data_IF_341301575890
#
_entry.id   IF_341301575890
#
_cell.length_a   1.000
_cell.length_b   1.000
_cell.length_c   1.000
_cell.angle_alpha   90.00
_cell.angle_beta   90.00
_cell.angle_gamma   90.00
#
_symmetry.space_group_name_H-M   'P 1'
#
loop_
_entity.id
_entity.type
_entity.pdbx_description
1 polymer ?
#
# COMPACT_ATOMS: atom_id res chain seq x y z
N UNK A 1 34.72 37.12 36.26
CA UNK A 1 34.28 36.24 35.83
C UNK A 1 33.03 36.08 37.24
N UNK A 2 31.62 36.91 36.55
CA UNK A 2 30.54 36.86 37.87
C UNK A 2 30.15 35.48 38.10
N UNK A 3 29.69 35.09 39.49
CA UNK A 3 28.82 33.64 39.79
C UNK A 3 27.48 33.52 39.20
N UNK A 4 26.67 34.57 38.33
CA UNK A 4 25.67 34.37 37.34
C UNK A 4 26.10 33.26 36.25
N UNK A 5 26.99 33.29 36.07
CA UNK A 5 27.40 32.11 34.60
C UNK A 5 27.99 30.95 35.22
N UNK A 6 27.92 30.45 36.24
CA UNK A 6 28.11 28.89 36.73
C UNK A 6 26.77 28.35 36.94
N UNK A 7 25.68 29.34 37.22
CA UNK A 7 24.46 28.55 37.65
C UNK A 7 23.51 28.04 35.99
N UNK A 8 24.20 28.85 34.89
CA UNK A 8 23.47 28.23 33.11
C UNK A 8 24.27 27.00 33.03
N UNK A 9 25.47 26.55 33.34
CA UNK A 9 25.46 25.81 32.85
C UNK A 9 25.59 24.74 33.71
N UNK A 10 24.99 24.36 34.98
CA UNK A 10 24.64 23.28 35.95
C UNK A 10 23.39 22.81 35.40
N UNK A 11 22.43 24.27 35.02
CA UNK A 11 20.82 24.00 34.35
C UNK A 11 20.87 23.09 32.91
N UNK A 12 21.63 23.69 31.89
CA UNK A 12 22.21 23.07 30.26
C UNK A 12 22.69 21.73 31.00
N UNK A 13 23.17 21.32 31.84
CA UNK A 13 23.88 19.64 32.23
C UNK A 13 22.61 18.84 32.66
N UNK A 14 21.42 19.22 33.41
CA UNK A 14 20.72 18.65 34.12
C UNK A 14 19.15 18.34 32.88
N UNK A 15 19.18 19.42 32.05
CA UNK A 15 18.48 19.11 31.04
C UNK A 15 18.89 18.15 30.06
N UNK A 16 19.89 18.00 30.22
CA UNK A 16 20.33 16.83 28.61
C UNK A 16 20.75 15.39 29.40
N UNK A 17 20.46 15.16 30.75
CA UNK A 17 20.18 13.67 31.47
C UNK A 17 19.54 13.78 31.52
N UNK A 18 18.02 14.24 31.55
CA UNK A 18 16.53 13.73 31.52
C UNK A 18 16.31 13.66 30.33
N UNK A 19 16.21 14.47 29.80
CA UNK A 19 16.16 13.83 27.73
C UNK A 19 16.86 12.47 27.67
N UNK A 20 18.48 12.20 28.10
CA UNK A 20 18.37 11.14 27.47
C UNK A 20 17.64 9.50 28.76
N UNK A 21 17.65 9.99 29.68
CA UNK A 21 16.69 9.13 30.12
C UNK A 21 15.37 8.64 29.55
N UNK A 22 14.44 9.94 29.63
CA UNK A 22 13.48 9.74 28.34
C UNK A 22 13.51 8.71 27.37
N UNK A 23 14.71 9.13 26.46
CA UNK A 23 15.15 8.45 25.06
C UNK A 23 15.48 7.37 25.40
N UNK A 24 16.15 6.77 26.85
CA UNK A 24 16.42 5.20 26.82
C UNK A 24 15.28 4.83 27.28
N UNK A 25 14.42 5.35 27.91
CA UNK A 25 12.85 4.50 28.89
C UNK A 25 12.28 3.93 27.33
N UNK A 26 12.25 5.11 26.60
CA UNK A 26 11.17 5.03 25.61
C UNK A 26 11.88 3.81 23.98
N UNK A 27 13.13 3.72 24.19
CA UNK A 27 14.05 2.11 23.78
C UNK A 27 13.30 1.17 24.34
N UNK A 28 13.37 0.95 25.40
CA UNK A 28 12.71 -0.36 26.39
C UNK A 28 11.60 -0.54 26.18
N UNK A 29 10.80 0.42 26.70
CA UNK A 29 9.47 0.15 26.22
C UNK A 29 9.31 -0.59 25.13
N UNK A 30 9.91 0.09 23.97
CA UNK A 30 9.47 -0.56 22.06
C UNK A 30 10.35 -2.27 22.42
N UNK A 31 11.16 -2.36 22.73
CA UNK A 31 11.59 -3.80 22.82
C UNK A 31 10.63 -4.55 24.08
N UNK A 32 9.87 -4.44 24.78
CA UNK A 32 8.61 -5.17 25.40
C UNK A 32 7.65 -5.33 24.90
N UNK A 33 7.53 -4.51 24.06
CA UNK A 33 6.38 -4.58 23.12
C UNK A 33 6.99 -5.77 22.09
N UNK A 34 7.88 -5.35 21.59
CA UNK A 34 8.37 -6.22 20.58
C UNK A 34 8.52 -7.73 20.66
N UNK A 35 8.96 -8.05 22.22
CA UNK A 35 9.13 -9.02 23.05
C UNK A 35 7.87 -9.77 23.31
N UNK A 36 6.28 -9.18 23.64
CA UNK A 36 5.01 -9.20 23.71
C UNK A 36 4.31 -9.69 22.16
N UNK A 37 4.90 -8.76 21.55
CA UNK A 37 4.16 -9.38 20.10
C UNK A 37 4.67 -10.99 19.22
N UNK A 38 6.38 -11.17 19.87
CA UNK A 38 6.88 -12.20 19.47
C UNK A 38 6.38 -13.56 20.35
N UNK A 39 5.86 -13.32 21.44
CA UNK A 39 5.26 -13.94 22.51
C UNK A 39 3.51 -14.64 22.47
N UNK A 40 3.19 -13.35 21.68
CA UNK A 40 1.87 -13.68 21.13
C UNK A 40 1.60 -14.45 19.77
N UNK A 41 2.49 -14.59 18.85
CA UNK A 41 2.84 -15.07 17.78
C UNK A 41 2.99 -16.66 17.69
N UNK A 42 4.08 -16.47 18.45
CA UNK A 42 4.86 -18.23 19.11
C UNK A 42 3.21 -18.89 20.22
N UNK A 43 2.59 -18.49 20.31
CA UNK A 43 1.35 -18.77 21.13
C UNK A 43 0.26 -19.28 19.86
N UNK A 44 -0.09 -18.02 18.99
CA UNK A 44 -1.06 -18.40 18.04
C UNK A 44 -0.39 -19.47 17.25
N UNK A 45 0.64 -19.82 16.81
CA UNK A 45 1.41 -20.67 16.00
C UNK A 45 1.37 -21.75 16.89
N UNK A 46 1.93 -21.99 18.00
CA UNK A 46 1.40 -23.31 19.38
C UNK A 46 0.06 -23.68 19.22
N UNK A 47 -0.87 -22.67 19.31
CA UNK A 47 -2.20 -23.02 19.17
C UNK A 47 -2.81 -23.83 17.99
N UNK A 48 -2.29 -23.39 16.77
CA UNK A 48 -2.50 -23.97 15.45
C UNK A 48 -2.06 -25.28 15.34
N UNK A 49 -0.90 -25.49 15.99
CA UNK A 49 0.06 -27.09 15.49
C UNK A 49 -1.12 -27.49 16.37
N UNK A 50 -0.92 -27.03 17.85
CA UNK A 50 -2.12 -28.47 18.18
C UNK A 50 -3.58 -28.54 17.54
N UNK A 51 -4.41 -27.80 17.09
CA UNK A 51 -5.64 -28.05 16.66
C UNK A 51 -5.10 -28.94 15.30
N UNK A 52 -3.92 -28.65 14.53
CA UNK A 52 -3.71 -29.41 13.63
C UNK A 52 -3.52 -31.09 13.81
N UNK A 53 -3.20 -31.02 15.18
CA UNK A 53 -2.73 -32.24 15.60
C UNK A 53 -4.32 -33.02 15.57
N UNK A 54 -4.92 -32.71 16.57
CA UNK A 54 -6.28 -32.93 17.14
C UNK A 54 -7.17 -33.02 15.42
N UNK A 55 -6.94 -32.61 14.79
CA UNK A 55 -7.53 -32.71 13.12
C UNK A 55 -7.01 -34.13 12.40
N UNK A 56 -5.87 -34.07 12.77
CA UNK A 56 -5.24 -35.40 12.29
C UNK A 56 -5.24 -36.54 12.75
N UNK A 57 -5.72 -36.36 14.45
CA UNK A 57 -5.57 -37.65 14.84
C UNK A 57 -7.11 -38.01 14.64
N UNK A 58 -8.29 -37.04 14.65
CA UNK A 58 -9.56 -37.17 14.19
C UNK A 58 -9.46 -38.19 12.59
N UNK A 59 -9.05 -37.90 11.48
CA UNK A 59 -8.79 -38.59 10.19
C UNK A 59 -7.98 -39.19 10.81
N UNK A 60 -7.18 -39.78 11.24
CA UNK A 60 -6.47 -41.34 11.23
C UNK A 60 -7.52 -41.83 12.47
N UNK A 61 -8.10 -42.18 12.82
CA UNK A 61 -8.85 -42.66 13.55
C UNK A 61 -10.27 -42.98 12.62
N UNK A 62 -10.56 -42.59 11.86
CA UNK A 62 -11.28 -43.69 10.76
C UNK A 62 -12.50 -42.81 10.68
N UNK A 63 -12.99 -41.40 10.27
CA UNK A 63 -14.22 -40.96 9.49
C UNK A 63 -15.56 -41.00 10.27
N UNK A 64 -15.20 -41.39 11.80
CA UNK A 64 -17.02 -41.62 12.61
C UNK A 64 -17.34 -40.21 12.95
N UNK A 65 -18.34 -39.72 11.76
CA UNK A 65 -19.32 -38.17 11.73
C UNK A 65 -19.44 -38.11 12.90
N UNK A 66 -19.81 -38.72 13.86
CA UNK A 66 -20.43 -38.43 15.87
C UNK A 66 -19.24 -37.40 16.28
N UNK A 67 -17.91 -38.08 15.88
CA UNK A 67 -17.16 -37.00 16.83
C UNK A 67 -16.97 -35.49 16.95
N UNK A 68 -17.18 -35.03 15.55
CA UNK A 68 -17.50 -33.78 15.02
C UNK A 68 -18.55 -32.20 15.77
N UNK A 69 -19.10 -33.01 16.33
CA UNK A 69 -20.09 -32.06 16.75
C UNK A 69 -19.66 -32.02 18.67
N UNK A 70 -18.55 -32.73 18.99
CA UNK A 70 -18.13 -32.23 20.27
C UNK A 70 -17.06 -31.18 20.60
N UNK A 71 -16.48 -30.53 19.51
CA UNK A 71 -15.42 -29.50 19.36
C UNK A 71 -16.19 -28.42 19.73
N UNK A 72 -15.27 -27.88 21.27
CA UNK A 72 -15.81 -26.67 21.62
C UNK A 72 -16.12 -25.43 20.32
N UNK A 73 -16.93 -24.87 20.20
CA UNK A 73 -17.33 -23.90 19.53
C UNK A 73 -16.26 -22.76 19.79
N UNK A 74 -15.85 -22.10 18.32
CA UNK A 74 -14.66 -21.08 18.39
C UNK A 74 -15.39 -19.70 18.49
N UNK A 75 -14.76 -18.93 19.35
CA UNK A 75 -15.33 -17.75 19.83
C UNK A 75 -15.16 -16.58 18.98
N UNK A 76 -14.28 -17.18 17.36
CA UNK A 76 -14.51 -16.57 16.72
C UNK A 76 -15.65 -16.39 15.19
N UNK A 77 -16.11 -17.51 15.65
CA UNK A 77 -17.60 -18.20 14.53
C UNK A 77 -19.05 -17.79 15.35
N UNK A 78 -18.54 -17.56 16.94
CA UNK A 78 -20.25 -16.90 17.32
C UNK A 78 -20.66 -15.77 16.76
N UNK A 79 -20.03 -14.93 15.72
CA UNK A 79 -20.41 -13.74 15.16
C UNK A 79 -20.99 -13.70 14.28
N UNK A 80 -21.03 -14.43 13.51
CA UNK A 80 -21.75 -14.69 11.90
C UNK A 80 -23.02 -15.72 11.89
N UNK A 81 -23.85 -15.73 13.17
CA UNK A 81 -24.75 -16.37 12.86
C UNK A 81 -25.80 -15.84 13.22
N UNK A 82 -26.35 -15.04 12.93
CA UNK A 82 -27.36 -14.08 13.48
C UNK A 82 -28.08 -13.26 12.30
N UNK A 83 -28.40 -14.21 11.35
CA UNK A 83 -29.59 -13.55 10.17
C UNK A 83 -30.16 -14.47 9.80
N UNK A 84 -31.98 -14.38 9.79
CA UNK A 84 -32.33 -14.67 8.90
C UNK A 84 -33.08 -16.25 8.90
N UNK A 85 -34.39 -16.81 9.81
CA UNK A 85 -35.12 -17.65 9.39
C UNK A 85 -36.24 -16.75 9.40
N UNK A 86 -36.72 -17.00 8.03
CA UNK A 86 -38.29 -16.91 7.64
C UNK A 86 -38.78 -17.90 6.64
N UNK A 87 -39.16 -18.91 7.05
CA UNK A 87 -40.35 -19.46 6.15
C UNK A 87 -40.31 -19.56 4.27
N UNK A 88 -40.14 -20.92 4.36
CA UNK A 88 -40.40 -21.69 2.46
C UNK A 88 -40.88 -23.13 2.85
N UNK A 89 -42.06 -23.69 2.97
CA UNK A 89 -42.02 -25.25 2.90
C UNK A 89 -41.91 -25.48 1.75
N UNK A 90 -41.39 -26.18 0.92
CA UNK A 90 -41.20 -27.24 -0.30
C UNK A 90 -40.34 -28.27 -0.33
N UNK A 91 -41.16 -29.20 -0.02
CA UNK A 91 -40.33 -30.88 0.25
C UNK A 91 -39.94 -31.16 -1.57
N UNK A 92 -38.67 -30.96 -1.63
CA UNK A 92 -38.15 -31.55 -2.52
C UNK A 92 -36.51 -31.62 -2.39
N UNK A 93 -36.82 -33.45 -2.04
CA UNK A 93 -35.71 -33.73 -1.83
C UNK A 93 -34.93 -34.06 -3.21
N UNK A 94 -33.93 -33.08 -3.58
CA UNK A 94 -32.86 -33.45 -4.73
C UNK A 94 -31.98 -34.28 -4.11
N UNK A 95 -31.56 -35.50 -4.98
CA UNK A 95 -30.63 -36.74 -4.71
C UNK A 95 -29.52 -36.28 -5.18
N UNK A 96 -28.73 -35.28 -4.21
CA UNK A 96 -27.18 -34.88 -4.50
C UNK A 96 -26.77 -36.39 -5.11
N UNK A 97 -26.19 -36.66 -6.27
CA UNK A 97 -25.66 -37.83 -6.46
C UNK A 97 -24.17 -38.06 -5.62
N UNK A 98 -24.13 -39.25 -5.45
CA UNK A 98 -23.18 -39.53 -4.07
C UNK A 98 -21.75 -39.50 -5.00
N UNK A 99 -21.38 -39.51 -6.34
CA UNK A 99 -20.73 -39.11 -7.19
C UNK A 99 -20.00 -37.37 -7.26
N UNK A 100 -20.77 -36.27 -6.49
CA UNK A 100 -20.33 -34.98 -6.67
C UNK A 100 -19.59 -34.73 -5.10
N UNK A 101 -19.56 -36.17 -4.26
CA UNK A 101 -19.23 -36.03 -2.65
C UNK A 101 -17.88 -36.73 -2.90
N UNK A 102 -18.09 -37.63 -3.38
CA UNK A 102 -16.55 -38.46 -3.61
C UNK A 102 -15.75 -37.45 -4.48
N UNK A 103 -16.29 -36.69 -5.26
CA UNK A 103 -15.22 -35.55 -6.25
C UNK A 103 -14.70 -34.88 -4.95
N UNK A 104 -15.80 -34.08 -4.42
CA UNK A 104 -15.06 -32.87 -3.39
C UNK A 104 -14.24 -33.80 -2.46
N UNK A 105 -14.49 -35.18 -1.91
CA UNK A 105 -13.63 -35.67 -0.90
C UNK A 105 -12.29 -36.23 -1.51
N UNK A 106 -12.48 -36.53 -3.40
CA UNK A 106 -10.56 -36.17 -3.97
C UNK A 106 -10.69 -35.26 -3.73
N UNK A 107 -10.76 -34.00 -4.15
CA UNK A 107 -9.97 -33.21 -4.06
C UNK A 107 -9.77 -31.81 -2.85
N UNK A 108 -10.79 -32.62 -1.63
CA UNK A 108 -9.84 -32.16 -0.24
C UNK A 108 -8.79 -33.05 0.06
N UNK A 109 -8.62 -34.74 -0.45
CA UNK A 109 -7.42 -35.04 0.05
C UNK A 109 -6.46 -34.69 -0.72
N UNK A 110 -6.57 -34.04 -2.41
CA UNK A 110 -5.18 -33.44 -2.65
C UNK A 110 -4.78 -32.23 -2.59
N UNK A 111 -5.70 -31.38 -1.51
CA UNK A 111 -5.52 -30.35 -1.18
C UNK A 111 -4.68 -30.83 0.31
N UNK A 112 -5.35 -31.29 0.99
CA UNK A 112 -4.51 -31.62 2.13
C UNK A 112 -2.80 -32.22 1.98
N UNK A 113 -2.58 -32.82 1.23
CA UNK A 113 -1.37 -33.59 0.48
C UNK A 113 -0.23 -32.39 -0.03
N UNK A 114 -0.99 -31.47 -0.45
CA UNK A 114 -0.11 -30.16 -1.15
C UNK A 114 0.11 -29.46 0.00
N UNK A 115 -0.82 -29.35 1.26
CA UNK A 115 -0.19 -28.69 2.38
C UNK A 115 0.42 -29.28 2.97
N UNK A 116 0.45 -30.52 3.19
CA UNK A 116 1.35 -31.28 3.92
C UNK A 116 2.54 -31.18 3.33
N UNK A 117 3.30 -31.54 1.93
CA UNK A 117 4.28 -31.13 1.32
C UNK A 117 4.98 -29.44 1.25
N UNK A 118 4.18 -28.48 1.42
CA UNK A 118 4.76 -27.17 2.05
C UNK A 118 4.89 -27.27 3.19
N UNK A 119 4.08 -27.64 4.14
CA UNK A 119 4.89 -27.35 5.71
C UNK A 119 6.40 -28.20 5.77
N UNK A 120 6.37 -29.42 5.02
CA UNK A 120 7.62 -30.44 5.09
C UNK A 120 8.68 -29.48 4.34
N UNK A 121 8.45 -28.74 3.19
CA UNK A 121 9.75 -27.80 2.93
C UNK A 121 9.86 -26.47 3.61
N UNK A 122 8.42 -25.94 4.30
CA UNK A 122 9.20 -25.25 5.15
C UNK A 122 9.75 -25.10 6.55
N UNK A 123 9.48 -26.34 6.82
CA UNK A 123 10.13 -27.20 8.15
C UNK A 123 12.02 -27.82 7.64
N UNK A 124 12.27 -28.07 6.54
CA UNK A 124 13.17 -28.01 6.11
C UNK A 124 13.99 -27.11 5.81
N UNK A 125 13.74 -25.69 5.53
CA UNK A 125 14.05 -24.45 5.35
C UNK A 125 14.65 -23.77 6.80
N UNK A 126 13.96 -23.85 7.72
CA UNK A 126 14.02 -23.50 8.74
C UNK A 126 15.52 -24.35 9.82
N UNK A 127 15.50 -26.00 9.39
CA UNK A 127 16.71 -26.36 9.73
C UNK A 127 17.98 -25.89 8.71
N UNK A 128 18.10 -25.50 7.65
CA UNK A 128 18.85 -25.31 7.05
C UNK A 128 19.59 -23.54 7.09
N UNK A 129 18.98 -22.77 8.19
CA UNK A 129 19.59 -21.59 8.99
C UNK A 129 20.30 -22.30 9.76
N UNK A 130 21.96 -22.33 9.45
CA UNK A 130 22.99 -22.55 10.90
C UNK A 130 23.12 -21.15 11.75
N UNK A 131 22.28 -21.77 12.93
CA UNK A 131 22.37 -20.74 13.91
C UNK A 131 24.21 -20.62 14.20
N UNK A 132 24.61 -19.80 13.55
CA UNK A 132 25.70 -19.18 13.44
C UNK A 132 26.04 -18.96 15.35
N UNK A 133 26.83 -19.79 16.36
CA UNK A 133 26.95 -18.95 17.92
C UNK A 133 27.47 -17.53 17.25
N UNK A 134 27.12 -16.34 18.32
CA UNK A 134 27.84 -15.36 18.04
C UNK A 134 29.56 -15.28 18.74
N UNK A 135 30.56 -15.41 17.98
CA UNK A 135 31.60 -15.82 18.82
C UNK A 135 31.95 -14.17 18.59
N UNK A 136 32.08 -13.58 19.53
CA UNK A 136 32.45 -12.24 20.14
C UNK A 136 33.95 -12.71 20.18
N UNK A 137 34.46 -11.95 19.01
CA UNK A 137 36.16 -11.90 18.72
C UNK A 137 36.67 -10.65 18.96
N UNK A 138 37.56 -10.30 19.37
CA UNK A 138 38.44 -8.77 19.53
C UNK A 138 39.15 -8.81 18.69
N UNK A 139 39.72 -7.38 18.51
CA UNK A 139 40.84 -6.89 17.41
C UNK A 139 42.03 -6.88 17.34
N UNK A 140 42.12 -7.16 15.92
CA UNK A 140 43.54 -7.33 15.43
C UNK A 140 43.66 -8.10 13.83
N UNK A 141 44.12 -6.83 12.98
CA UNK A 141 45.17 -6.36 12.03
C UNK A 141 44.91 -7.43 10.83
N UNK A 142 45.07 -6.57 9.36
CA UNK A 142 46.16 -7.15 7.90
C UNK A 142 46.15 -8.43 7.42
N UNK A 143 45.28 -8.77 6.39
CA UNK A 143 46.17 -8.77 5.28
C UNK A 143 45.57 -9.09 3.93
N UNK A 144 45.45 -9.02 2.93
CA UNK A 144 44.71 -9.20 1.51
C UNK A 144 45.13 -10.48 0.77
N UNK A 145 44.50 -11.52 0.48
CA UNK A 145 44.45 -11.78 -0.54
C UNK A 145 43.39 -12.66 -1.53
N UNK A 146 43.26 -12.63 -2.67
CA UNK A 146 42.81 -13.13 -3.91
C UNK A 146 41.98 -14.52 -3.88
N UNK A 147 40.69 -14.57 -4.16
CA UNK A 147 39.94 -15.68 -4.94
C UNK A 147 39.30 -15.43 -5.76
N UNK A 148 39.27 -16.02 -6.60
CA UNK A 148 38.13 -16.60 -8.10
C UNK A 148 37.09 -16.77 -7.94
N UNK A 149 35.88 -16.48 -8.45
CA UNK A 149 34.22 -16.95 -8.62
C UNK A 149 34.41 -17.41 -9.91
N UNK A 150 34.00 -18.73 -10.02
CA UNK A 150 33.64 -19.19 -11.28
C UNK A 150 32.25 -20.21 -10.46
N UNK A 151 30.99 -19.73 -10.90
CA UNK A 151 29.26 -20.85 -11.32
C UNK A 151 27.90 -20.13 -11.17
N UNK A 152 27.97 -20.04 -12.31
CA UNK A 152 26.69 -20.41 -12.87
C UNK A 152 25.61 -21.02 -11.83
N UNK A 153 24.10 -20.86 -11.57
CA UNK A 153 23.26 -21.66 -11.34
C UNK A 153 21.45 -21.20 -11.64
N UNK A 154 21.08 -21.65 -12.08
CA UNK A 154 19.51 -21.84 -12.64
C UNK A 154 18.47 -21.02 -11.74
N UNK A 155 17.85 -20.23 -12.79
CA UNK A 155 16.60 -19.95 -12.01
C UNK A 155 15.21 -20.79 -12.58
N UNK A 156 14.58 -21.15 -11.34
CA UNK A 156 13.03 -21.61 -11.35
C UNK A 156 12.17 -20.62 -10.64
N UNK A 157 11.57 -20.33 -11.62
CA UNK A 157 10.30 -19.78 -10.97
C UNK A 157 8.92 -20.32 -10.18
N UNK A 158 8.43 -19.98 -9.50
CA UNK A 158 7.39 -20.43 -9.05
C UNK A 158 6.42 -19.73 -8.07
N UNK A 159 5.36 -19.60 -8.40
CA UNK A 159 4.41 -18.13 -8.37
C UNK A 159 4.10 -18.72 -7.03
N UNK A 160 3.61 -18.53 -6.16
CA UNK A 160 3.12 -18.79 -4.91
C UNK A 160 1.62 -17.56 -4.10
N UNK A 161 0.38 -17.69 -4.17
CA UNK A 161 -0.62 -16.98 -3.51
C UNK A 161 0.00 -16.89 -2.06
N UNK A 162 -0.15 -15.66 -1.79
CA UNK A 162 0.16 -15.16 -0.26
C UNK A 162 -1.19 -14.43 0.63
N UNK A 163 -1.65 -15.16 1.29
CA UNK A 163 -2.56 -14.52 2.15
C UNK A 163 -1.62 -13.44 3.49
N UNK A 164 -1.76 -12.49 3.18
CA UNK A 164 -1.43 -11.08 4.27
C UNK A 164 -2.61 -11.09 5.12
N UNK A 165 -1.51 -11.23 5.84
CA UNK A 165 -2.02 -10.74 7.22
C UNK A 165 -0.65 -10.43 8.22
N UNK A 166 -0.26 -8.97 8.29
CA UNK A 166 0.47 -8.58 9.28
C UNK A 166 0.96 -6.91 8.47
N UNK A 167 0.20 -6.04 9.23
CA UNK A 167 0.90 -5.17 9.71
C UNK A 167 0.25 -4.04 10.56
N UNK A 168 0.09 -3.69 11.86
CA UNK A 168 -0.29 -2.78 12.69
C UNK A 168 0.29 -2.16 13.73
N UNK A 169 1.87 -2.08 14.12
CA UNK A 169 2.40 -1.72 15.36
C UNK A 169 3.63 -1.40 14.95
N UNK A 170 4.37 -1.80 14.25
CA UNK A 170 5.67 -1.11 14.02
C UNK A 170 5.37 0.33 13.01
N UNK A 171 4.94 0.68 12.47
CA UNK A 171 4.91 2.15 11.65
C UNK A 171 4.50 2.91 12.57
N UNK A 172 3.68 2.86 13.62
CA UNK A 172 3.20 4.14 14.42
C UNK A 172 4.47 5.57 15.09
N UNK A 173 5.64 4.47 15.67
CA UNK A 173 6.72 4.88 16.29
C UNK A 173 8.11 5.71 16.00
N UNK A 174 8.01 5.29 14.24
CA UNK A 174 9.23 6.18 13.57
C UNK A 174 8.22 7.53 12.74
N UNK A 175 6.93 7.14 12.30
CA UNK A 175 5.69 8.26 12.24
C UNK A 175 5.79 9.63 13.10
N UNK A 176 5.43 9.39 14.27
CA UNK A 176 5.21 9.96 15.14
C UNK A 176 5.90 11.36 15.56
N UNK A 177 7.69 11.37 14.88
CA UNK A 177 8.35 12.32 14.99
C UNK A 177 7.98 13.02 13.50
N UNK A 178 7.70 12.66 12.84
CA UNK A 178 7.08 13.52 11.64
C UNK A 178 5.90 15.02 11.48
N UNK A 179 5.26 14.49 12.91
CA UNK A 179 4.09 15.50 13.07
C UNK A 179 4.23 16.73 13.71
N UNK A 180 5.73 16.83 14.12
CA UNK A 180 5.96 18.21 15.17
C UNK A 180 6.26 19.53 14.12
N UNK A 181 5.07 20.43 14.07
CA UNK A 181 4.90 21.90 13.93
C UNK A 181 5.74 22.41 12.91
N UNK A 182 5.76 23.09 11.84
CA UNK A 182 7.00 24.00 11.35
C UNK A 182 6.12 25.42 11.48
N UNK A 183 5.14 25.53 12.12
CA UNK A 183 3.89 27.09 11.56
C UNK A 183 4.11 27.77 12.61
N UNK A 184 5.19 28.38 12.56
CA UNK A 184 5.81 30.30 13.14
C UNK A 184 7.34 31.32 12.64
N UNK A 185 7.42 30.66 11.47
CA UNK A 185 8.22 31.76 10.66
C UNK A 185 8.07 32.22 9.34
N UNK A 186 7.63 34.06 9.47
CA UNK A 186 6.94 34.59 7.88
C UNK A 186 5.60 35.21 8.04
N UNK A 187 5.58 36.44 8.75
CA UNK A 187 4.30 37.27 8.74
C UNK A 187 5.21 38.83 8.97
N UNK A 188 5.84 39.48 7.46
CA UNK A 188 6.26 40.64 7.28
C UNK A 188 4.85 40.97 6.55
N UNK A 189 3.82 42.13 7.50
CA UNK A 189 3.10 42.79 7.48
C UNK A 189 3.45 44.34 6.29
N UNK A 190 3.45 43.82 4.86
CA UNK A 190 3.69 44.68 3.83
C UNK A 190 2.04 45.25 3.89
N UNK A 191 2.26 46.98 3.64
CA UNK A 191 0.76 47.58 3.41
C UNK A 191 0.64 47.81 2.00
N UNK A 192 -0.62 47.44 1.81
CA UNK A 192 -1.31 47.02 0.36
C UNK A 192 -2.17 48.48 -0.21
N UNK A 193 -1.24 48.77 -1.39
CA UNK A 193 -2.08 49.89 -2.28
C UNK A 193 -3.29 49.47 -2.79
N UNK A 194 -4.57 50.99 -3.04
CA UNK A 194 -5.96 50.49 -3.59
C UNK A 194 -5.67 49.32 -4.54
N UNK A 195 -7.13 48.64 -4.67
CA UNK A 195 -7.02 47.46 -6.02
C UNK A 195 -7.86 48.30 -7.08
N UNK A 196 -6.89 47.99 -8.37
CA UNK A 196 -7.38 48.15 -9.77
C UNK A 196 -7.68 46.45 -9.70
N UNK A 197 -9.32 46.09 -10.19
CA UNK A 197 -9.36 45.26 -10.47
C UNK A 197 -9.04 44.53 -11.75
N UNK A 198 -7.72 44.03 -11.31
CA UNK A 198 -7.53 42.44 -12.38
C UNK A 198 -7.03 41.72 -12.61
N UNK A 199 -7.83 41.48 -14.17
CA UNK A 199 -8.34 39.81 -13.72
C UNK A 199 -7.94 38.52 -12.75
N UNK A 200 -7.96 38.05 -11.56
CA UNK A 200 -7.18 37.35 -10.89
C UNK A 200 -6.57 36.47 -11.21
N UNK A 201 -5.55 36.56 -11.80
CA UNK A 201 -4.24 35.60 -12.01
C UNK A 201 -4.49 34.51 -11.42
N UNK A 202 -4.74 33.24 -11.69
CA UNK A 202 -4.86 31.98 -10.83
C UNK A 202 -3.40 31.80 -10.46
N UNK A 203 -3.44 31.71 -9.09
CA UNK A 203 -2.16 31.44 -8.27
C UNK A 203 -1.81 30.10 -7.64
N UNK A 204 -0.64 29.51 -7.93
CA UNK A 204 -0.09 28.59 -7.73
C UNK A 204 -0.38 27.82 -6.41
N UNK A 205 -0.43 26.70 -6.19
CA UNK A 205 -0.44 25.58 -4.92
C UNK A 205 0.79 26.61 -3.96
N UNK A 206 1.79 26.84 -4.14
CA UNK A 206 3.06 27.07 -3.61
C UNK A 206 3.28 28.44 -3.14
N UNK A 207 2.26 29.84 -3.81
CA UNK A 207 1.64 30.93 -3.44
C UNK A 207 0.31 30.89 -2.37
N UNK A 208 -0.62 30.09 -2.28
CA UNK A 208 -1.47 29.91 -1.60
C UNK A 208 -1.18 28.96 0.03
N UNK A 209 -0.25 28.43 -0.32
CA UNK A 209 -0.29 27.07 0.75
C UNK A 209 1.64 26.88 0.79
N UNK A 210 2.31 27.69 0.87
CA UNK A 210 3.64 27.33 0.78
C UNK A 210 4.45 26.28 0.24
N UNK A 211 5.29 26.39 0.04
CA UNK A 211 5.98 25.00 -0.81
C UNK A 211 6.13 23.81 -0.22
N UNK A 212 5.69 22.48 -0.26
CA UNK A 212 5.10 21.09 -0.08
C UNK A 212 6.39 20.55 0.82
N UNK A 213 6.10 19.94 1.82
CA UNK A 213 6.80 19.53 3.12
C UNK A 213 7.35 18.06 2.45
N UNK A 214 8.08 17.74 1.43
CA UNK A 214 8.93 16.95 1.07
C UNK A 214 10.24 15.85 1.64
N UNK A 215 11.09 16.84 2.45
CA UNK A 215 11.96 16.29 2.31
C UNK A 215 12.24 15.11 3.64
N UNK A 216 11.76 15.34 5.09
CA UNK A 216 11.18 14.34 5.47
C UNK A 216 11.16 12.72 5.20
N UNK A 217 9.84 13.14 3.89
CA UNK A 217 9.45 11.87 3.08
C UNK A 217 10.66 11.27 2.34
N UNK A 218 11.41 12.10 1.42
CA UNK A 218 12.70 11.75 0.70
C UNK A 218 13.91 11.11 1.59
N UNK A 219 14.16 11.72 3.11
CA UNK A 219 14.64 11.20 3.76
C UNK A 219 14.15 9.64 4.27
N UNK A 220 12.97 9.51 4.28
CA UNK A 220 12.54 8.14 4.64
C UNK A 220 12.31 7.02 3.80
N UNK A 221 12.27 7.63 2.80
CA UNK A 221 12.18 5.95 1.58
C UNK A 221 13.50 6.12 1.31
N UNK A 222 14.83 7.09 0.87
CA UNK A 222 15.94 6.45 1.16
C UNK A 222 16.82 5.70 2.28
N UNK A 223 16.11 5.98 3.12
CA UNK A 223 16.89 5.28 4.66
C UNK A 223 16.23 3.61 3.87
N UNK A 224 15.34 2.83 2.97
CA UNK A 224 15.10 2.10 2.99
C UNK A 224 16.29 1.47 2.17
N UNK A 225 16.71 0.19 2.57
CA UNK A 225 17.94 0.20 1.83
C UNK A 225 17.54 -0.40 0.20
N UNK A 226 16.81 -1.00 -0.10
CA UNK A 226 16.51 -1.11 -1.84
C UNK A 226 15.94 0.49 -2.56
N UNK A 227 16.37 1.26 -1.39
CA UNK A 227 15.97 2.88 -2.58
C UNK A 227 16.71 3.57 -2.22
N UNK A 228 17.98 3.62 -1.65
CA UNK A 228 19.02 4.37 -0.93
C UNK A 228 20.10 5.22 -1.73
N UNK A 229 19.42 4.64 -2.93
CA UNK A 229 20.84 5.56 -4.13
C UNK A 229 19.21 5.38 -5.69
N UNK A 230 18.00 5.34 -5.02
CA UNK A 230 17.38 5.62 -6.25
C UNK A 230 16.74 6.95 -6.58
N UNK A 231 17.23 7.03 -7.64
CA UNK A 231 16.89 8.27 -8.86
C UNK A 231 15.50 9.07 -8.69
N UNK A 232 14.80 8.09 -8.25
CA UNK A 232 12.83 7.87 -8.75
C UNK A 232 12.57 8.79 -7.44
N UNK A 233 12.91 8.46 -6.39
CA UNK A 233 12.93 9.09 -4.93
C UNK A 233 12.56 10.68 -5.28
N UNK A 234 14.19 10.96 -5.74
CA UNK A 234 14.29 12.44 -6.16
C UNK A 234 13.28 12.76 -6.99
N UNK A 235 13.50 12.15 -8.02
CA UNK A 235 12.72 13.04 -9.58
C UNK A 235 10.96 12.88 -9.02
N UNK A 236 10.58 12.00 -7.88
CA UNK A 236 8.85 12.09 -7.54
C UNK A 236 8.18 13.04 -6.54
N UNK A 237 9.73 13.72 -5.81
CA UNK A 237 9.55 14.77 -5.21
C UNK A 237 9.87 16.21 -5.53
N UNK A 238 10.48 15.83 -6.84
CA UNK A 238 10.68 17.19 -7.41
C UNK A 238 9.78 17.29 -8.69
N UNK A 239 8.84 16.12 -8.76
CA UNK A 239 7.80 16.60 -9.15
C UNK A 239 6.57 17.40 -9.31
N UNK A 240 6.76 16.64 -7.51
CA UNK A 240 5.49 17.08 -6.68
C UNK A 240 5.93 18.63 -6.87
N UNK A 241 7.06 18.85 -6.29
CA UNK A 241 7.70 20.48 -5.97
C UNK A 241 7.39 21.76 -7.33
N UNK A 242 7.79 20.85 -8.41
CA UNK A 242 7.37 21.62 -9.49
C UNK A 242 6.09 22.09 -9.96
N UNK A 243 4.78 20.59 -10.15
CA UNK A 243 3.49 21.02 -9.91
C UNK A 243 2.77 21.76 -9.11
N UNK A 244 3.54 21.98 -7.55
CA UNK A 244 3.18 23.00 -6.99
C UNK A 244 3.36 24.22 -7.08
N UNK A 245 4.54 25.37 -7.97
CA UNK A 245 4.04 26.54 -8.39
C UNK A 245 4.35 26.62 -9.51
N UNK A 246 3.29 25.67 -10.16
CA UNK A 246 2.90 25.80 -11.18
C UNK A 246 1.75 26.10 -11.45
N UNK A 247 0.88 27.07 -12.67
CA UNK A 247 -0.07 27.75 -12.57
C UNK A 247 -0.57 27.34 -14.18
N UNK A 248 -0.18 26.41 -15.05
CA UNK A 248 -0.42 26.32 -16.39
C UNK A 248 -1.10 24.72 -16.24
N UNK A 249 -2.34 24.14 -16.41
CA UNK A 249 -3.16 22.91 -16.27
C UNK A 249 -2.21 22.08 -16.92
N UNK A 250 -1.90 22.16 -18.05
CA UNK A 250 -1.27 21.22 -18.89
C UNK A 250 0.37 20.83 -18.39
N UNK A 251 0.94 21.45 -18.01
CA UNK A 251 2.10 21.39 -17.35
C UNK A 251 1.94 20.67 -15.48
N UNK A 252 1.09 21.17 -14.81
CA UNK A 252 0.32 20.42 -13.89
C UNK A 252 -0.02 18.68 -14.26
N UNK A 253 -0.55 18.64 -15.50
CA UNK A 253 -0.69 17.46 -16.08
C UNK A 253 0.95 16.28 -16.48
N UNK A 254 1.80 17.06 -16.99
CA UNK A 254 2.60 16.27 -17.02
C UNK A 254 3.58 16.33 -15.74
N UNK A 255 3.62 17.26 -14.88
CA UNK A 255 4.04 16.94 -13.78
C UNK A 255 3.58 15.90 -12.88
N UNK A 256 2.31 15.71 -13.01
CA UNK A 256 1.37 14.53 -12.47
C UNK A 256 1.92 13.06 -12.89
N UNK A 257 1.64 13.29 -14.54
CA UNK A 257 1.81 11.72 -14.88
C UNK A 257 3.53 11.49 -14.62
N UNK A 258 4.51 12.53 -14.54
CA UNK A 258 6.04 12.11 -13.96
C UNK A 258 5.79 11.47 -12.67
N UNK A 259 5.54 12.42 -11.65
CA UNK A 259 5.12 11.79 -10.30
C UNK A 259 4.77 10.25 -10.32
N UNK A 260 3.46 10.27 -10.72
CA UNK A 260 3.14 8.90 -10.97
C UNK A 260 3.67 7.55 -11.50
N UNK A 261 4.38 7.82 -12.39
CA UNK A 261 5.47 7.09 -13.39
C UNK A 261 6.93 6.70 -12.35
N UNK A 262 7.69 8.26 -11.55
CA UNK A 262 8.72 7.97 -10.21
C UNK A 262 7.87 6.98 -8.92
N UNK A 263 6.83 7.59 -9.07
CA UNK A 263 5.73 6.20 -7.98
C UNK A 263 6.29 5.08 -8.47
N UNK A 264 5.80 4.43 -9.56
CA UNK A 264 5.68 3.61 -9.46
C UNK A 264 7.07 2.82 -9.88
N UNK A 265 7.90 3.69 -10.57
CA UNK A 265 9.33 3.15 -10.78
C UNK A 265 10.17 2.72 -9.17
N UNK A 266 10.10 3.79 -7.95
CA UNK A 266 10.14 3.24 -7.04
C UNK A 266 9.81 1.91 -6.50
N UNK A 267 8.12 1.66 -6.53
CA UNK A 267 7.43 0.46 -6.28
C UNK A 267 8.18 -0.63 -7.12
N UNK A 268 8.94 -0.66 -8.41
CA UNK A 268 9.35 -1.85 -9.58
C UNK A 268 11.47 -1.83 -8.58
N UNK A 269 11.71 -1.24 -8.19
CA UNK A 269 13.03 -0.87 -7.40
C UNK A 269 13.30 -1.83 -5.75
N UNK A 270 11.97 -1.21 -5.49
CA UNK A 270 11.86 -1.86 -3.94
C UNK A 270 11.41 -3.52 -4.14
N UNK A 271 12.11 -3.99 -2.98
CA UNK A 271 11.57 -5.37 -2.16
C UNK A 271 10.72 -5.43 -1.55
N UNK A 272 9.82 -6.61 -1.58
CA UNK A 272 8.70 -6.82 -1.29
C UNK A 272 8.14 -5.55 -0.13
N UNK A 273 9.42 -6.06 1.11
CA UNK A 273 8.83 -5.65 2.36
C UNK A 273 8.99 -3.98 2.14
N UNK A 274 10.08 -3.29 1.47
CA UNK A 274 10.28 -1.84 1.25
C UNK A 274 9.50 -1.38 1.00
N UNK A 275 8.50 -2.19 -0.33
CA UNK A 275 7.55 -1.61 -1.11
C UNK A 275 5.93 -1.23 -0.05
N UNK A 276 6.09 -1.75 0.83
CA UNK A 276 4.52 -1.86 1.94
C UNK A 276 5.43 -0.64 2.54
N UNK A 277 6.79 -0.11 3.20
CA UNK A 277 7.16 1.04 3.25
C UNK A 277 7.01 2.33 2.55
N UNK A 278 7.29 1.96 1.29
CA UNK A 278 7.67 3.21 0.76
C UNK A 278 5.82 3.67 0.46
N UNK A 279 5.08 2.54 -0.35
CA UNK A 279 3.82 3.18 -0.38
C UNK A 279 3.58 3.91 1.32
N UNK A 280 2.96 3.24 2.59
CA UNK A 280 3.04 3.86 4.13
C UNK A 280 3.52 4.96 3.75
N UNK A 281 4.61 5.39 3.25
CA UNK A 281 5.30 6.97 3.52
C UNK A 281 5.05 8.16 2.31
N UNK A 282 4.52 7.51 1.24
CA UNK A 282 4.04 8.12 -0.04
C UNK A 282 2.65 8.88 0.28
N UNK A 283 1.85 7.66 1.10
CA UNK A 283 0.50 8.19 1.39
C UNK A 283 0.22 9.41 2.69
N UNK A 284 1.09 8.98 3.46
CA UNK A 284 1.74 9.90 4.62
C UNK A 284 1.87 11.40 4.00
N UNK A 285 3.06 11.12 3.25
CA UNK A 285 3.34 12.71 2.55
C UNK A 285 2.03 13.45 1.52
N UNK A 286 1.42 12.50 0.96
CA UNK A 286 -0.21 12.61 0.55
C UNK A 286 -1.38 13.55 1.71
N UNK A 287 -0.99 12.98 2.85
CA UNK A 287 -1.87 13.64 4.02
C UNK A 287 -1.31 14.75 4.25
N UNK A 288 -0.12 14.62 4.78
CA UNK A 288 0.46 16.02 5.16
C UNK A 288 0.44 17.36 3.79
N UNK A 289 0.28 16.95 2.73
CA UNK A 289 0.41 17.91 1.78
C UNK A 289 -0.89 17.63 1.16
N UNK A 290 -1.80 17.66 1.19
CA UNK A 290 -3.54 17.35 0.88
C UNK A 290 -4.08 18.72 0.73
N UNK A 291 -3.66 20.22 1.31
CA UNK A 291 -4.23 20.93 -0.12
C UNK A 291 -3.47 21.39 -0.85
N UNK A 292 -2.01 21.25 -1.27
CA UNK A 292 -1.25 21.26 -2.41
C UNK A 292 -1.63 20.19 -3.42
N UNK A 293 -2.24 19.21 -3.42
CA UNK A 293 -2.33 17.99 -4.33
C UNK A 293 -3.92 17.75 -4.81
N UNK A 294 -5.16 18.51 -3.44
CA UNK A 294 -6.57 19.08 -3.75
C UNK A 294 -6.45 20.19 -4.81
N UNK A 295 -5.68 21.10 -4.73
CA UNK A 295 -5.32 22.15 -5.53
C UNK A 295 -4.83 21.59 -7.04
N UNK A 296 -3.78 21.12 -6.60
CA UNK A 296 -2.97 20.77 -8.12
C UNK A 296 -4.10 19.63 -8.88
N UNK A 297 -4.88 18.81 -8.19
CA UNK A 297 -5.42 17.78 -9.10
C UNK A 297 -6.92 18.64 -9.48
N UNK A 298 -7.50 19.54 -8.99
CA UNK A 298 -8.49 20.40 -9.57
C UNK A 298 -7.93 21.13 -10.42
N UNK A 299 -6.99 21.54 -10.78
CA UNK A 299 -6.48 22.33 -11.88
C UNK A 299 -6.26 21.36 -12.77
N UNK A 300 -6.00 20.62 -12.68
CA UNK A 300 -5.50 19.11 -13.63
C UNK A 300 -6.29 18.47 -14.12
N UNK A 301 -7.41 18.49 -13.40
CA UNK A 301 -9.08 17.85 -13.65
C UNK A 301 -9.83 19.11 -14.34
N UNK A 302 -9.32 20.26 -14.69
CA UNK A 302 -10.59 21.16 -15.04
C UNK A 302 -10.29 20.62 -16.41
N UNK A 303 -12.11 21.26 -17.13
CA UNK A 303 -11.90 20.62 -18.60
C UNK A 303 -10.89 21.39 -19.29
N UNK A 304 -9.79 20.56 -20.45
CA UNK A 304 -8.55 21.36 -20.67
C UNK A 304 -9.29 21.27 -22.51
N UNK A 305 -8.65 21.91 -23.08
CA UNK A 305 -8.96 21.96 -24.63
C UNK A 305 -8.88 20.50 -24.97
N UNK A 306 -8.98 19.46 -24.43
CA UNK A 306 -9.67 18.26 -24.99
C UNK A 306 -10.64 18.26 -24.52
N UNK A 307 -11.78 19.06 -25.43
CA UNK A 307 -13.15 19.20 -25.69
C UNK A 307 -13.54 18.41 -26.73
N UNK A 308 -12.95 16.73 -26.63
CA UNK A 308 -13.82 16.12 -27.54
C UNK A 308 -15.29 16.79 -27.52
N UNK A 309 -16.14 16.97 -28.47
CA UNK A 309 -17.76 17.07 -28.69
C UNK A 309 -18.24 15.57 -27.69
N UNK A 310 -18.88 16.45 -26.49
CA UNK A 310 -19.44 16.25 -25.58
C UNK A 310 -20.48 14.77 -25.71
N UNK A 311 -20.15 14.03 -26.60
CA UNK A 311 -20.82 12.80 -26.37
C UNK A 311 -21.28 12.02 -25.30
N UNK A 312 -22.03 12.60 -24.88
CA UNK A 312 -22.22 11.93 -23.37
C UNK A 312 -22.71 10.14 -23.48
N UNK A 313 -23.07 10.01 -25.06
CA UNK A 313 -23.02 8.55 -25.73
C UNK A 313 -21.88 7.98 -25.74
N UNK A 314 -20.88 8.42 -25.41
CA UNK A 314 -19.71 7.65 -25.05
C UNK A 314 -19.58 6.99 -24.21
N UNK A 315 -20.63 6.58 -23.45
CA UNK A 315 -21.07 5.65 -22.02
C UNK A 315 -22.00 4.20 -22.94
N UNK A 316 -21.98 4.43 -24.02
CA UNK A 316 -22.48 2.98 -24.69
C UNK A 316 -21.77 1.68 -24.01
N UNK A 317 -23.07 1.02 -22.72
CA UNK A 317 -22.60 0.00 -22.41
C UNK A 317 -22.54 -1.03 -23.04
N UNK A 318 -21.09 -1.03 -23.08
CA UNK A 318 -20.40 -2.64 -23.44
C UNK A 318 -21.24 -3.50 -22.46
N UNK A 319 -21.59 -4.54 -22.57
CA UNK A 319 -21.84 -5.41 -21.27
C UNK A 319 -20.89 -5.76 -20.16
N UNK A 320 -20.44 -5.53 -19.48
CA UNK A 320 -19.18 -5.31 -18.25
C UNK A 320 -19.26 -7.26 -17.70
N UNK A 321 -20.12 -7.86 -18.40
CA UNK A 321 -19.39 -9.42 -18.16
C UNK A 321 -18.63 -10.22 -19.14
N UNK A 322 -18.17 -9.67 -20.71
CA UNK A 322 -17.16 -9.94 -21.39
C UNK A 322 -16.25 -9.59 -21.72
N UNK A 323 -15.51 -8.83 -21.15
CA UNK A 323 -13.89 -7.54 -21.17
C UNK A 323 -13.73 -7.79 -19.81
N UNK A 324 -14.14 -8.31 -18.29
CA UNK A 324 -13.53 -8.51 -17.42
C UNK A 324 -11.83 -9.27 -17.30
N UNK A 325 -10.79 -9.13 -17.39
CA UNK A 325 -9.89 -9.32 -17.23
C UNK A 325 -9.91 -10.46 -15.46
N UNK A 326 -9.78 -11.50 -15.22
CA UNK A 326 -9.89 -12.45 -14.21
C UNK A 326 -9.17 -11.43 -12.73
N UNK A 327 -7.96 -10.71 -13.28
CA UNK A 327 -7.30 -9.67 -12.95
C UNK A 327 -8.34 -8.83 -11.92
N UNK A 328 -8.98 -8.50 -13.17
CA UNK A 328 -10.04 -6.90 -12.24
C UNK A 328 -11.26 -7.01 -11.46
N UNK A 329 -11.32 -8.60 -11.57
CA UNK A 329 -12.56 -9.05 -11.00
C UNK A 329 -11.58 -9.65 -9.36
N UNK A 330 -10.80 -9.78 -9.53
CA UNK A 330 -9.75 -10.42 -8.46
C UNK A 330 -9.84 -8.72 -7.65
N UNK A 331 -9.41 -7.98 -8.07
CA UNK A 331 -9.53 -6.53 -7.38
C UNK A 331 -10.74 -5.71 -7.06
N UNK A 332 -11.42 -5.83 -8.18
CA UNK A 332 -13.10 -5.54 -7.50
C UNK A 332 -13.14 -6.04 -6.35
N UNK A 333 -13.27 -7.43 -6.37
CA UNK A 333 -13.53 -8.38 -4.81
C UNK A 333 -12.43 -7.56 -3.92
N UNK A 334 -11.38 -7.58 -4.09
CA UNK A 334 -10.96 -6.62 -3.01
C UNK A 334 -10.86 -5.30 -2.23
N UNK A 335 -11.48 -4.48 -2.99
CA UNK A 335 -12.18 -3.32 -2.82
C UNK A 335 -13.19 -3.27 -1.85
N UNK A 336 -14.32 -4.49 -2.41
CA UNK A 336 -15.37 -4.52 -1.73
C UNK A 336 -14.80 -5.52 -0.26
N UNK A 337 -13.51 -5.81 0.15
CA UNK A 337 -13.31 -6.18 1.47
C UNK A 337 -12.58 -5.09 2.30
N UNK A 338 -12.83 -3.53 1.84
CA UNK A 338 -12.54 -2.33 2.59
C UNK A 338 -13.80 -2.08 3.14
N UNK A 339 -13.63 -2.00 4.53
CA UNK A 339 -14.79 -1.56 5.51
C UNK A 339 -15.56 -0.15 5.03
N UNK A 340 -14.29 0.77 4.50
CA UNK A 340 -14.64 2.08 4.55
C UNK A 340 -15.75 2.25 3.23
N UNK A 341 -14.96 1.51 2.55
CA UNK A 341 -15.68 1.57 0.72
C UNK A 341 -17.15 0.70 0.81
N UNK A 342 -17.23 0.21 2.12
CA UNK A 342 -18.48 -0.70 1.94
C UNK A 342 -19.98 0.08 1.86
N UNK A 343 -20.62 -0.66 1.05
CA UNK A 343 -21.69 0.09 0.14
C UNK A 343 -21.51 1.26 -1.47
N UNK A 344 -20.22 1.12 -1.69
CA UNK A 344 -20.06 2.37 -2.96
C UNK A 344 -19.32 1.29 -3.92
N UNK A 345 -20.42 0.34 -4.07
CA UNK A 345 -19.85 -0.67 -5.50
C UNK A 345 -20.29 0.15 -6.64
N UNK A 346 -21.40 1.10 -6.66
CA UNK A 346 -20.93 1.86 -7.99
C UNK A 346 -20.08 2.65 -8.39
N UNK A 347 -18.87 3.02 -7.19
CA UNK A 347 -18.18 4.03 -7.50
C UNK A 347 -17.07 3.12 -8.32
N UNK A 348 -16.52 1.59 -7.25
CA UNK A 348 -15.83 0.50 -7.98
C UNK A 348 -16.02 0.24 -9.08
N UNK A 349 -16.98 0.12 -9.22
CA UNK A 349 -17.61 -0.49 -10.96
C UNK A 349 -17.29 0.56 -11.80
N UNK A 350 -17.91 2.13 -11.31
CA UNK A 350 -17.25 2.95 -12.37
C UNK A 350 -15.53 2.98 -12.56
N UNK A 351 -15.26 2.80 -11.27
CA UNK A 351 -13.88 3.01 -11.40
C UNK A 351 -12.78 1.63 -12.10
N UNK A 352 -13.61 0.50 -12.21
CA UNK A 352 -12.98 -0.55 -13.22
C UNK A 352 -13.50 -0.74 -14.64
N UNK A 353 -15.00 -0.19 -14.57
CA UNK A 353 -14.58 0.38 -16.29
C UNK A 353 -13.93 1.21 -16.94
N UNK A 354 -13.61 2.20 -16.12
CA UNK A 354 -13.00 3.15 -16.48
C UNK A 354 -11.30 2.80 -17.31
N UNK A 355 -10.80 1.93 -16.10
CA UNK A 355 -9.64 1.19 -16.71
C UNK A 355 -9.78 0.03 -18.11
N UNK A 356 -10.98 -0.66 -17.80
CA UNK A 356 -11.59 -1.58 -19.54
C UNK A 356 -11.55 -0.24 -19.93
N UNK A 357 -12.00 0.77 -20.28
CA UNK A 357 -12.52 1.81 -21.54
C UNK A 357 -11.17 2.22 -21.84
N UNK A 358 -10.52 2.67 -20.82
CA UNK A 358 -9.19 3.08 -21.17
C UNK A 358 -8.51 1.99 -21.81
N UNK A 359 -8.47 0.76 -21.50
CA UNK A 359 -7.29 -0.21 -22.43
C UNK A 359 -7.53 -0.53 -23.58
N UNK A 360 -9.26 -0.20 -24.11
CA UNK A 360 -9.37 -0.42 -25.47
C UNK A 360 -9.52 0.37 -26.14
N UNK A 361 -9.54 1.99 -25.52
CA UNK A 361 -9.89 2.68 -26.26
C UNK A 361 -8.05 3.17 -27.60
N UNK A 362 -8.63 3.18 -28.77
CA UNK A 362 -7.73 3.11 -30.13
C UNK A 362 -7.00 4.64 -30.06
N UNK A 363 -7.88 5.44 -29.78
CA UNK A 363 -7.58 7.29 -30.01
C UNK A 363 -6.53 7.28 -28.73
N UNK A 364 -5.89 8.15 -29.52
CA UNK A 364 -4.44 8.68 -27.87
C UNK A 364 -5.01 9.56 -27.35
N UNK A 365 -5.77 10.78 -27.49
CA UNK A 365 -6.24 11.70 -27.05
C UNK A 365 -7.11 11.25 -25.67
N UNK A 366 -8.02 10.51 -26.20
CA UNK A 366 -9.51 10.09 -25.38
C UNK A 366 -8.37 8.73 -24.41
N UNK A 367 -7.91 8.44 -24.85
CA UNK A 367 -6.87 7.57 -23.63
C UNK A 367 -6.36 8.37 -22.42
N UNK A 368 -6.01 9.29 -23.21
CA UNK A 368 -5.15 10.38 -22.20
C UNK A 368 -6.43 11.45 -21.44
N UNK A 369 -7.55 11.41 -22.12
CA UNK A 369 -8.65 11.59 -21.23
C UNK A 369 -9.51 10.88 -20.18
N UNK A 370 -9.20 9.73 -20.90
CA UNK A 370 -9.04 8.32 -19.69
C UNK A 370 -8.61 8.18 -18.17
N UNK A 371 -7.48 8.46 -19.45
CA UNK A 371 -6.07 8.27 -17.73
C UNK A 371 -6.48 8.90 -16.71
N UNK A 372 -7.26 10.35 -16.98
CA UNK A 372 -7.13 11.53 -15.82
C UNK A 372 -8.41 11.46 -15.23
N UNK A 373 -9.23 10.81 -15.95
CA UNK A 373 -10.54 10.40 -15.46
C UNK A 373 -10.35 9.20 -14.37
N UNK A 374 -9.46 8.27 -14.80
CA UNK A 374 -8.89 7.11 -13.49
C UNK A 374 -8.29 8.09 -12.49
N UNK A 375 -7.41 8.83 -12.66
CA UNK A 375 -6.71 9.33 -11.23
C UNK A 375 -7.84 10.37 -10.52
N UNK A 376 -8.52 10.96 -11.01
CA UNK A 376 -9.74 11.42 -10.31
C UNK A 376 -10.45 10.98 -9.92
N UNK A 377 -11.25 9.31 -10.01
CA UNK A 377 -12.03 8.74 -9.39
C UNK A 377 -11.25 7.64 -8.38
N UNK A 378 -9.85 7.26 -8.88
CA UNK A 378 -8.95 6.55 -7.93
C UNK A 378 -8.92 7.71 -6.74
N UNK A 379 -8.33 8.91 -6.83
CA UNK A 379 -8.70 10.34 -5.67
C UNK A 379 -9.95 10.12 -4.59
N UNK A 380 -11.15 10.37 -5.45
CA UNK A 380 -12.70 9.61 -4.96
C UNK A 380 -12.81 9.02 -4.09
N UNK A 381 -12.15 7.54 -4.36
CA UNK A 381 -12.41 6.56 -3.75
C UNK A 381 -11.03 6.27 -3.04
N UNK A 382 -9.95 6.98 -2.60
CA UNK A 382 -9.01 7.42 -1.76
C UNK A 382 -9.82 7.89 -0.62
N UNK A 383 -10.20 9.50 -1.03
CA UNK A 383 -11.29 10.28 0.19
C UNK A 383 -12.33 9.57 0.64
N UNK A 384 -12.96 8.58 0.46
CA UNK A 384 -13.94 7.37 0.83
C UNK A 384 -13.07 6.53 2.03
N UNK A 385 -11.85 6.69 2.23
CA UNK A 385 -11.03 5.79 2.98
C UNK A 385 -11.22 6.51 4.23
N UNK A 386 -11.68 5.97 5.48
CA UNK A 386 -11.63 6.57 6.94
C UNK A 386 -10.87 6.61 7.22
N UNK A 387 -10.21 5.91 7.62
CA UNK A 387 -8.36 5.74 8.65
C UNK A 387 -7.63 5.12 7.47
N UNK A 388 -6.16 5.07 8.09
CA UNK A 388 -4.99 5.03 7.32
C UNK A 388 -4.53 3.60 6.99
N UNK A 389 -5.50 2.85 7.45
CA UNK A 389 -5.26 1.02 7.31
C UNK A 389 -6.08 0.91 6.22
N UNK A 390 -7.50 1.44 6.25
CA UNK A 390 -7.96 1.08 4.63
C UNK A 390 -7.23 1.75 3.58
N UNK A 391 -6.81 3.42 3.90
CA UNK A 391 -6.19 3.58 2.13
C UNK A 391 -4.57 3.16 2.45
N UNK A 392 -3.95 2.43 3.21
CA UNK A 392 -3.22 1.57 2.74
C UNK A 392 -3.82 0.34 2.37
N UNK A 393 -4.57 -0.24 2.42
CA UNK A 393 -5.19 -1.43 1.90
C UNK A 393 -5.41 -1.12 0.60
N UNK A 394 -6.09 0.07 0.06
CA UNK A 394 -6.49 0.69 -0.98
C UNK A 394 -5.22 0.85 -1.98
N UNK A 395 -4.20 1.64 -1.55
CA UNK A 395 -2.79 1.65 -1.82
C UNK A 395 -2.19 0.31 -2.46
N UNK A 396 -2.13 -0.42 -1.68
CA UNK A 396 -1.47 -2.04 -1.81
C UNK A 396 -2.49 -2.83 -3.15
N UNK A 397 -3.13 -3.14 -3.08
CA UNK A 397 -4.22 -3.58 -4.05
C UNK A 397 -4.22 -2.63 -4.96
N UNK A 398 -4.12 -1.47 -5.58
CA UNK A 398 -4.39 -1.19 -6.44
C UNK A 398 -2.87 -0.86 -7.22
N UNK A 399 -1.40 -1.05 -6.31
CA UNK A 399 -0.38 -1.29 -6.80
C UNK A 399 -0.21 -3.03 -7.38
N UNK A 400 -0.99 -3.74 -6.36
CA UNK A 400 -1.23 -5.52 -6.92
C UNK A 400 -1.68 -5.18 -8.58
N UNK A 401 -3.35 -4.78 -9.02
CA UNK A 401 -3.47 -4.87 -10.14
C UNK A 401 -2.59 -4.17 -10.79
N UNK A 402 -1.82 -3.10 -10.71
CA UNK A 402 -1.08 -2.38 -11.68
C UNK A 402 -0.02 -3.32 -12.01
N UNK A 403 0.31 -4.13 -11.20
CA UNK A 403 1.99 -5.22 -11.07
C UNK A 403 1.24 -6.35 -12.22
N UNK A 404 -0.31 -6.49 -12.14
CA UNK A 404 -0.87 -7.50 -12.90
C UNK A 404 -0.86 -7.10 -14.50
N UNK A 405 -0.95 -6.00 -14.50
CA UNK A 405 -1.41 -5.15 -15.72
C UNK A 405 -0.11 -4.15 -15.73
N UNK A 406 0.75 -4.38 -15.50
CA UNK A 406 2.21 -3.59 -16.33
C UNK A 406 2.48 -2.98 -17.42
N UNK A 407 2.03 -4.19 -18.52
CA UNK A 407 2.55 -3.71 -19.76
C UNK A 407 1.45 -2.90 -20.61
N UNK A 408 0.24 -3.07 -19.88
CA UNK A 408 -0.84 -2.35 -20.40
C UNK A 408 -0.83 -1.03 -19.76
N UNK A 409 -0.59 -0.55 -18.53
CA UNK A 409 -0.41 0.72 -17.58
C UNK A 409 0.92 1.46 -18.18
N UNK A 410 2.13 0.77 -18.51
CA UNK A 410 3.21 1.34 -19.16
C UNK A 410 2.92 2.23 -20.73
N UNK A 411 2.09 1.35 -21.24
CA UNK A 411 1.55 1.69 -22.78
C UNK A 411 0.57 3.02 -22.77
N UNK A 412 0.14 3.07 -21.64
CA UNK A 412 -1.04 4.20 -21.02
C UNK A 412 -0.32 4.98 -20.77
N UNK A 413 0.85 5.13 -19.98
CA UNK A 413 1.50 6.36 -19.68
C UNK A 413 2.24 6.86 -21.21
N UNK A 414 2.90 5.91 -21.80
CA UNK A 414 3.53 6.54 -23.18
C UNK A 414 2.66 7.48 -23.87
N UNK A 415 1.37 6.68 -24.27
CA UNK A 415 0.26 7.07 -24.77
C UNK A 415 -0.18 8.81 -24.28
N UNK A 416 -0.49 8.98 -23.08
CA UNK A 416 -0.84 10.25 -22.06
C UNK A 416 0.43 11.07 -22.42
N UNK A 417 2.11 10.83 -22.53
CA UNK A 417 2.77 11.26 -22.80
C UNK A 417 2.97 12.23 -23.92
N UNK A 418 3.05 11.00 -25.16
CA UNK A 418 3.06 11.40 -26.21
C UNK A 418 1.70 12.67 -26.68
N UNK A 419 0.43 12.28 -26.06
CA UNK A 419 -0.80 13.11 -26.56
C UNK A 419 -0.46 14.38 -25.32
N UNK A 420 0.05 14.92 -24.45
CA UNK A 420 0.26 16.09 -23.78
C UNK A 420 1.36 16.56 -24.43
N UNK A 421 2.19 15.77 -25.01
CA UNK A 421 3.74 16.74 -26.34
C UNK A 421 2.71 17.48 -27.23
N UNK A 422 1.74 17.10 -27.85
CA UNK A 422 1.07 17.64 -28.92
C UNK A 422 0.28 18.62 -28.57
N UNK A 423 -0.25 18.99 -27.26
CA UNK A 423 -1.01 20.59 -26.56
C UNK A 423 -0.19 21.26 -26.94
N UNK A 424 1.63 21.44 -26.84
CA UNK A 424 2.55 22.57 -26.74
C UNK A 424 2.65 22.99 -28.42
#
# INVERSE_FOLDING_TARGET
>A
MGPKKRKEEDDDEAMGRDERKAMQNRHVKTLLAQKKFRERKENRIKELEDRVAVLSSLLAEGGNSKALSSLPPSPLLASASASGSASGSGTGVCPCSDSDLAAKMDTLEKRVATLAAENAALKNRHQMVPVQPSQVNPIHQHHPSSIDHTSTGLLAQNHNQYSYGLSQYASHHQMQSLQQNPSHLFQMELHSPPRMSTPQGKLSAAVKFGLPNIESARTALKSLPSLSNSIWVDQLFEALQRQAVTTDSNEIKRQLLKFIRAKYAIFEDANMLDRVKAIEVIELTKKLNHQHIDHMNAEALQPSVFQTPTDADMLIQTPAEKLGTPHLASFKNVLHFIPSLSGRNDLIDAFCQLFISSSHCRDRIQRAHGFFQIVSMKNRLFHLCDNDDDRNRFALSLEMARQENRAAVNNLFNDVELALQKLI
#
